data_IF_304832294997
#
_entry.id   IF_304832294997
#
_cell.length_a   1.000
_cell.length_b   1.000
_cell.length_c   1.000
_cell.angle_alpha   90.00
_cell.angle_beta   90.00
_cell.angle_gamma   90.00
#
_symmetry.space_group_name_H-M   'P 1'
#
loop_
_entity.id
_entity.type
_entity.pdbx_description
1 polymer ?
#
# COMPACT_ATOMS: atom_id res chain seq x y z
N UNK A 1 -21.68 0.72 8.18
CA UNK A 1 -20.62 1.54 7.07
C UNK A 1 -19.45 2.35 8.11
N UNK A 2 -19.54 2.52 9.17
CA UNK A 2 -18.95 2.80 10.35
C UNK A 2 -17.41 1.52 10.48
N UNK A 3 -17.82 0.41 10.93
CA UNK A 3 -16.83 -0.68 10.58
C UNK A 3 -15.69 -0.50 9.71
N UNK A 4 -16.37 -0.32 8.10
CA UNK A 4 -15.46 -0.63 6.94
C UNK A 4 -15.03 1.26 6.95
N UNK A 5 -14.81 1.84 7.62
CA UNK A 5 -14.31 3.26 7.71
C UNK A 5 -13.29 3.07 8.99
N UNK A 6 -13.53 2.12 9.51
CA UNK A 6 -12.42 1.86 10.94
C UNK A 6 -11.01 0.60 10.44
N UNK A 7 -11.55 0.16 9.58
CA UNK A 7 -10.59 -0.78 8.51
C UNK A 7 -9.70 0.06 8.17
N UNK A 8 -10.08 0.68 7.46
CA UNK A 8 -9.92 1.78 6.13
C UNK A 8 -8.22 2.19 7.09
N UNK A 9 -8.96 3.11 8.10
CA UNK A 9 -7.88 3.96 8.90
C UNK A 9 -6.91 3.07 9.46
N UNK A 10 -6.97 1.86 10.26
CA UNK A 10 -6.01 1.22 10.40
C UNK A 10 -5.36 0.20 9.45
N UNK A 11 -5.56 0.15 8.25
CA UNK A 11 -4.95 -0.43 7.02
C UNK A 11 -3.98 1.13 6.80
N UNK A 12 -4.46 2.21 6.39
CA UNK A 12 -3.76 3.24 6.41
C UNK A 12 -2.60 3.70 7.01
N UNK A 13 -2.82 3.53 8.29
CA UNK A 13 -1.86 3.74 9.87
C UNK A 13 -0.48 2.48 9.79
N UNK A 14 -1.46 1.28 9.78
CA UNK A 14 -0.07 0.20 9.62
C UNK A 14 0.40 0.41 7.92
N UNK A 15 0.26 0.55 6.84
CA UNK A 15 0.73 1.19 5.60
C UNK A 15 1.89 1.95 5.79
N UNK A 16 1.54 2.99 6.34
CA UNK A 16 2.19 4.07 6.72
C UNK A 16 3.62 3.67 7.51
N UNK A 17 3.17 2.86 8.86
CA UNK A 17 4.18 2.31 9.62
C UNK A 17 4.90 1.36 8.83
N UNK A 18 5.09 0.90 7.78
CA UNK A 18 5.72 -0.12 7.49
C UNK A 18 6.47 0.99 6.26
N UNK A 19 6.54 1.58 5.40
CA UNK A 19 6.73 2.15 4.98
C UNK A 19 7.65 3.28 5.54
N UNK A 20 7.61 4.02 6.63
CA UNK A 20 8.06 4.40 7.39
C UNK A 20 9.58 3.98 8.07
N UNK A 21 9.18 2.54 8.62
CA UNK A 21 9.86 1.70 9.20
C UNK A 21 11.34 1.24 7.93
N UNK A 22 10.68 0.96 6.71
CA UNK A 22 11.47 0.79 5.63
C UNK A 22 12.49 1.91 5.06
N UNK A 23 11.84 2.89 5.24
CA UNK A 23 12.90 4.31 4.73
C UNK A 23 13.48 4.85 6.02
N UNK A 24 12.99 4.45 7.13
CA UNK A 24 13.74 4.28 8.17
C UNK A 24 15.10 3.22 7.93
N UNK A 25 15.10 1.95 8.32
CA UNK A 25 16.01 1.20 7.92
C UNK A 25 16.76 1.41 6.41
N UNK A 26 16.47 1.73 5.56
CA UNK A 26 17.43 2.16 4.49
C UNK A 26 18.72 3.40 5.24
N UNK A 27 17.78 4.40 5.66
CA UNK A 27 18.49 5.38 6.21
C UNK A 27 19.58 5.01 7.23
N UNK A 28 19.20 4.38 8.08
CA UNK A 28 20.38 3.69 9.43
C UNK A 28 21.39 2.46 8.24
N UNK A 29 20.96 2.17 7.41
CA UNK A 29 22.40 1.19 6.93
C UNK A 29 23.32 1.68 5.98
N UNK A 30 24.75 1.66 6.26
CA UNK A 30 25.69 2.12 5.64
C UNK A 30 25.78 1.77 4.23
N UNK A 31 24.80 1.88 3.24
CA UNK A 31 24.81 1.58 1.87
C UNK A 31 25.68 2.94 1.34
N UNK A 32 26.41 2.38 0.13
CA UNK A 32 26.69 3.61 -0.76
C UNK A 32 25.44 4.47 -0.98
N UNK A 33 26.34 5.98 -1.72
CA UNK A 33 25.40 6.83 -1.65
C UNK A 33 24.34 6.40 -2.99
N UNK A 34 24.70 5.84 -4.15
CA UNK A 34 23.96 5.74 -5.12
C UNK A 34 22.71 4.85 -5.00
N UNK A 35 23.11 3.12 -3.82
CA UNK A 35 21.98 2.71 -3.73
C UNK A 35 21.07 3.06 -2.79
N UNK A 36 21.65 4.11 -1.62
CA UNK A 36 20.90 4.37 -0.67
C UNK A 36 19.82 5.65 -1.59
N UNK A 37 20.08 6.29 -2.92
CA UNK A 37 19.11 6.77 -3.68
C UNK A 37 18.28 6.36 -4.34
N UNK A 38 18.62 4.75 -5.22
CA UNK A 38 17.51 3.88 -5.63
C UNK A 38 16.75 3.86 -4.58
N UNK A 39 16.98 3.12 -3.67
CA UNK A 39 16.61 2.50 -2.20
C UNK A 39 15.00 3.38 -2.04
N UNK A 40 15.68 4.69 -1.78
CA UNK A 40 14.58 5.63 -1.67
C UNK A 40 13.27 6.01 -2.52
N UNK A 41 13.89 5.98 -3.89
CA UNK A 41 13.05 6.11 -4.75
C UNK A 41 12.23 4.42 -5.00
N UNK A 42 12.68 3.51 -5.14
CA UNK A 42 12.52 2.13 -4.90
C UNK A 42 11.10 2.20 -3.79
N UNK A 43 11.37 2.59 -2.49
CA UNK A 43 9.98 2.85 -1.26
C UNK A 43 8.88 3.65 -1.79
N UNK A 44 9.48 5.19 -2.40
CA UNK A 44 8.87 5.94 -2.67
C UNK A 44 7.54 5.04 -3.84
N UNK A 45 8.03 4.70 -4.49
CA UNK A 45 7.42 3.62 -5.67
C UNK A 45 6.48 3.31 -5.18
N UNK A 46 7.11 2.16 -4.75
CA UNK A 46 6.14 0.89 -3.93
C UNK A 46 4.92 1.31 -2.82
N UNK A 47 5.49 2.36 -2.15
CA UNK A 47 4.17 3.04 -1.18
C UNK A 47 3.35 3.92 -1.94
N UNK A 48 3.23 4.59 -2.80
CA UNK A 48 2.36 5.20 -3.61
C UNK A 48 1.53 4.01 -4.83
N UNK A 49 2.28 2.64 -5.01
CA UNK A 49 1.42 1.93 -5.46
C UNK A 49 0.54 0.94 -4.47
N UNK A 50 1.00 1.04 -3.32
CA UNK A 50 -0.27 0.32 -2.24
C UNK A 50 -0.90 1.43 -2.03
N UNK A 51 -0.92 2.16 -1.93
CA UNK A 51 -1.84 3.45 -1.65
C UNK A 51 -2.97 3.33 -2.87
N UNK A 52 -2.39 3.17 -3.91
CA UNK A 52 -2.78 3.14 -5.07
C UNK A 52 -3.90 1.72 -5.03
N UNK A 53 -3.66 0.97 -4.57
CA UNK A 53 -4.07 -0.52 -4.49
C UNK A 53 -5.22 -0.72 -3.67
N UNK A 54 -4.49 0.15 -1.94
CA UNK A 54 -5.60 0.00 -1.62
C UNK A 54 -6.81 1.06 -1.56
N UNK A 55 -6.58 2.36 -2.68
CA UNK A 55 -7.57 2.95 -2.61
C UNK A 55 -8.41 2.27 -3.61
N UNK A 56 -7.95 1.56 -4.88
CA UNK A 56 -8.82 0.85 -5.75
C UNK A 56 -9.67 -0.47 -5.07
N UNK A 57 -9.12 -0.94 -3.90
CA UNK A 57 -9.86 -2.10 -2.81
C UNK A 57 -11.12 -1.36 -2.33
N UNK A 58 -10.73 -0.12 -2.02
CA UNK A 58 -12.16 0.51 -0.94
C UNK A 58 -12.99 1.29 -2.16
N UNK A 59 -12.71 1.40 -3.54
CA UNK A 59 -13.36 1.80 -4.35
C UNK A 59 -14.20 0.27 -5.26
N UNK A 60 -13.93 -0.73 -4.69
CA UNK A 60 -14.63 -2.00 -5.23
C UNK A 60 -14.30 -2.52 -6.53
N UNK A 61 -13.27 -2.00 -7.14
CA UNK A 61 -12.57 -2.69 -8.42
C UNK A 61 -12.02 -3.83 -8.38
N UNK A 62 -11.93 -4.28 -7.44
CA UNK A 62 -10.92 -5.41 -6.91
C UNK A 62 -12.05 -6.45 -6.77
N UNK A 63 -13.22 -6.00 -6.40
CA UNK A 63 -14.66 -6.80 -6.52
C UNK A 63 -15.06 -7.50 -7.64
N UNK A 64 -14.42 -8.45 -8.40
CA UNK A 64 -14.78 -8.83 -9.50
C UNK A 64 -15.34 -10.04 -9.00
N UNK A 65 -16.36 -9.57 -8.84
CA UNK A 65 -18.27 -10.45 -8.57
C UNK A 65 -18.19 -11.49 -9.92
N UNK A 66 -17.80 -12.78 -9.32
CA UNK A 66 -18.30 -13.49 -10.63
C UNK A 66 -19.49 -13.18 -11.49
N UNK A 67 -19.57 -13.80 -12.90
CA UNK A 67 -20.66 -13.48 -13.83
C UNK A 67 -21.71 -14.00 -13.16
N UNK A 68 -23.00 -13.19 -12.77
CA UNK A 68 -23.86 -14.09 -12.06
C UNK A 68 -24.54 -14.35 -13.44
N UNK A 69 -24.38 -15.33 -13.94
CA UNK A 69 -24.68 -16.31 -14.69
C UNK A 69 -26.06 -16.62 -14.82
N UNK A 70 -27.30 -15.86 -15.04
CA UNK A 70 -28.50 -16.20 -14.70
C UNK A 70 -28.95 -17.74 -14.68
N UNK A 71 -29.02 -18.45 -13.51
CA UNK A 71 -29.53 -19.42 -13.08
C UNK A 71 -31.25 -19.37 -13.72
N UNK A 72 -31.69 -19.90 -14.46
CA UNK A 72 -32.72 -20.53 -15.28
C UNK A 72 -33.54 -19.87 -15.65
#
# INVERSE_FOLDING_TARGET
MISGLTYLVVYIIVVGLILWLLSYLVDVLPLQERFRRVAKVAILVIGVLIIILLLLNFVGVLDGGPPRLGRP
#
